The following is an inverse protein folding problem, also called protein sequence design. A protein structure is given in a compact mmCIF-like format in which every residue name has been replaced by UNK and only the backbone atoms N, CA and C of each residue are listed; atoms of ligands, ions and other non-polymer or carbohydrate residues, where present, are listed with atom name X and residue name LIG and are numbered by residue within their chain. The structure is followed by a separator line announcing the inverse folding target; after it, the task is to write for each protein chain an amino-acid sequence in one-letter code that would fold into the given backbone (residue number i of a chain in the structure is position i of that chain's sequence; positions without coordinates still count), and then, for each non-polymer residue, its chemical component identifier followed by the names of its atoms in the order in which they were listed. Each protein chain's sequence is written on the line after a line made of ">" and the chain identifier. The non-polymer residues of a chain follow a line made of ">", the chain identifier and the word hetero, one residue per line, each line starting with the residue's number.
data_IF_331800719763
#
_entry.id   IF_331800719763
#
_cell.length_a   1.000
_cell.length_b   1.000
_cell.length_c   1.000
_cell.angle_alpha   90.00
_cell.angle_beta   90.00
_cell.angle_gamma   90.00
#
_symmetry.space_group_name_H-M   'P 1'
#
loop_
_entity.id
_entity.type
_entity.pdbx_description
1 polymer ?
#
# COMPACT_ATOMS: atom_id res chain seq x y z
N UNK A 1 -8.69 12.12 -7.76
CA UNK A 1 -8.46 13.73 -7.56
C UNK A 1 -8.90 13.22 -5.93
N UNK A 2 -8.37 14.50 -5.34
CA UNK A 2 -8.88 14.72 -3.75
C UNK A 2 -8.06 16.36 -3.20
N UNK A 3 -8.76 16.39 -2.60
CA UNK A 3 -8.75 18.00 -1.73
C UNK A 3 -7.66 17.72 -0.71
N UNK A 4 -6.57 19.29 -0.94
CA UNK A 4 -5.67 19.81 -0.41
C UNK A 4 -5.65 19.88 1.22
N UNK A 5 -5.08 19.56 1.80
CA UNK A 5 -4.41 20.40 3.22
C UNK A 5 -5.92 19.54 3.62
N UNK A 6 -6.35 18.20 3.33
CA UNK A 6 -7.57 17.77 4.41
C UNK A 6 -7.00 15.86 4.43
N UNK A 7 -7.87 15.57 5.81
CA UNK A 7 -7.32 13.83 5.60
C UNK A 7 -8.21 13.23 4.91
N UNK A 8 -7.45 12.38 3.93
CA UNK A 8 -8.00 11.50 3.11
C UNK A 8 -8.11 9.80 3.66
N UNK A 9 -9.27 9.24 3.94
CA UNK A 9 -9.23 7.48 4.16
C UNK A 9 -8.48 7.19 2.67
N UNK A 10 -7.25 6.30 3.07
CA UNK A 10 -6.74 5.47 2.10
C UNK A 10 -7.47 4.17 2.35
N UNK A 11 -8.13 2.99 1.74
CA UNK A 11 -8.20 1.89 2.47
C UNK A 11 -7.76 0.36 0.88
N UNK A 12 -7.48 -0.76 1.36
CA UNK A 12 -7.09 -1.80 0.73
C UNK A 12 -7.18 -2.81 1.41
N UNK A 13 -6.96 -3.95 0.48
CA UNK A 13 -6.49 -5.50 1.11
C UNK A 13 -5.18 -5.94 0.49
N UNK A 14 -4.55 -6.80 1.49
CA UNK A 14 -3.65 -7.21 1.24
C UNK A 14 -3.74 -8.78 1.28
N UNK A 15 -2.79 -10.01 1.10
CA UNK A 15 -2.78 -11.00 1.36
C UNK A 15 -1.39 -12.11 0.82
N UNK A 16 -1.23 -12.73 1.62
CA UNK A 16 0.12 -13.69 1.34
C UNK A 16 -0.97 -15.26 1.88
N UNK A 17 -0.24 -15.88 1.10
CA UNK A 17 -0.81 -17.51 1.30
C UNK A 17 -0.30 -18.43 2.68
N UNK A 18 0.52 -19.09 2.84
CA UNK A 18 1.58 -20.06 4.00
C UNK A 18 1.32 -18.75 5.66
N UNK A 19 1.05 -17.56 5.18
CA UNK A 19 1.23 -16.72 6.30
C UNK A 19 0.38 -15.64 6.64
N UNK A 20 0.62 -15.03 7.83
CA UNK A 20 -0.33 -13.50 8.09
C UNK A 20 0.27 -11.97 7.23
N UNK A 21 -0.69 -11.72 7.19
CA UNK A 21 -0.30 -9.87 6.56
C UNK A 21 0.07 -9.28 8.50
N UNK A 22 1.44 -8.85 8.68
CA UNK A 22 1.52 -8.39 9.64
C UNK A 22 1.86 -6.70 9.52
N UNK A 23 2.28 -6.34 8.59
CA UNK A 23 1.95 -5.25 8.20
C UNK A 23 1.73 -4.86 6.82
N UNK A 24 1.20 -3.73 6.56
CA UNK A 24 1.20 -2.68 5.40
C UNK A 24 1.95 -1.03 5.46
N UNK A 25 2.21 -0.64 4.43
CA UNK A 25 2.81 0.53 4.26
C UNK A 25 2.53 1.51 3.27
N UNK A 26 2.08 2.57 3.46
CA UNK A 26 1.87 3.58 2.59
C UNK A 26 3.05 4.79 2.62
N UNK A 27 3.40 4.93 0.95
CA UNK A 27 4.15 6.11 0.35
C UNK A 27 3.49 7.23 -0.13
N UNK A 28 3.57 8.19 0.03
CA UNK A 28 2.86 9.19 -0.83
C UNK A 28 3.79 9.90 -1.66
N UNK A 29 4.91 9.89 -1.74
CA UNK A 29 6.38 10.24 -2.59
C UNK A 29 7.23 9.67 -3.23
N UNK A 30 6.63 8.50 -4.05
CA UNK A 30 7.27 7.34 -5.30
C UNK A 30 7.86 6.74 -4.15
N UNK A 31 7.79 6.11 -3.04
CA UNK A 31 8.56 5.53 -2.37
C UNK A 31 9.39 5.82 -1.49
N UNK A 32 9.91 7.04 -1.30
CA UNK A 32 10.93 7.82 -0.38
C UNK A 32 10.83 7.91 1.18
N UNK A 33 9.37 7.89 1.54
CA UNK A 33 9.30 7.66 2.86
C UNK A 33 8.01 6.53 3.17
N UNK A 34 7.75 5.76 4.17
CA UNK A 34 6.81 5.30 4.72
C UNK A 34 5.84 5.20 5.78
N UNK A 35 4.49 5.33 5.70
CA UNK A 35 3.84 5.16 6.98
C UNK A 35 2.96 4.00 7.20
N UNK A 36 2.87 3.35 8.57
CA UNK A 36 2.07 2.26 8.70
C UNK A 36 0.67 2.46 8.33
N UNK A 37 0.13 1.31 8.37
CA UNK A 37 -1.77 1.54 7.89
C UNK A 37 -1.93 0.79 8.89
N UNK A 38 -3.43 1.02 9.62
CA UNK A 38 -4.20 0.69 10.72
C UNK A 38 -4.48 -0.86 9.84
N UNK A 39 -4.21 -2.04 10.31
CA UNK A 39 -4.76 -2.90 9.97
C UNK A 39 -6.37 -3.73 10.58
N UNK A 40 -6.96 -4.16 9.71
CA UNK A 40 -8.50 -4.69 10.32
C UNK A 40 -8.12 -5.72 11.23
N UNK A 41 -9.48 -5.70 12.40
CA UNK A 41 -9.41 -6.17 13.57
C UNK A 41 -9.52 -7.98 12.94
N UNK A 42 -10.31 -8.15 11.90
CA UNK A 42 -10.78 -9.45 11.56
C UNK A 42 -9.73 -10.07 11.00
N UNK A 43 -9.08 -11.54 11.45
CA UNK A 43 -7.99 -12.21 10.61
C UNK A 43 -8.67 -13.11 10.52
N UNK A 44 -8.78 -13.88 9.25
CA UNK A 44 -8.98 -15.39 8.83
C UNK A 44 -8.06 -15.82 7.94
N UNK A 45 -7.65 -17.14 8.27
CA UNK A 45 -7.04 -17.90 6.99
C UNK A 45 -7.08 -18.16 5.85
N UNK A 46 -6.44 -17.58 5.07
CA UNK A 46 -6.48 -17.20 3.42
C UNK A 46 -7.29 -16.21 3.37
N UNK A 47 -7.87 -15.51 3.77
CA UNK A 47 -8.36 -14.50 3.77
C UNK A 47 -7.87 -13.11 3.52
N UNK A 48 -8.50 -12.22 2.99
CA UNK A 48 -7.59 -10.71 2.83
C UNK A 48 -7.08 -10.30 4.01
N UNK A 49 -6.31 -9.87 4.44
CA UNK A 49 -6.31 -8.69 4.73
C UNK A 49 -6.55 -7.12 4.75
N UNK A 50 -7.61 -6.52 5.99
CA UNK A 50 -8.29 -5.14 5.21
C UNK A 50 -7.40 -4.51 5.69
N UNK A 51 -6.93 -2.89 5.19
CA UNK A 51 -6.30 -1.18 5.58
C UNK A 51 -6.61 -0.10 5.41
N UNK A 52 -6.70 0.34 6.35
CA UNK A 52 -7.13 1.55 6.14
C UNK A 52 -5.53 2.67 6.73
N UNK A 53 -5.35 3.74 6.04
CA UNK A 53 -4.65 4.91 6.08
C UNK A 53 -5.09 6.16 6.66
N UNK A 54 -5.05 7.22 7.41
CA UNK A 54 -5.66 8.76 6.80
C UNK A 54 -4.55 9.04 6.81
N UNK A 55 -4.18 9.37 5.45
CA UNK A 55 -3.42 10.10 4.83
C UNK A 55 -3.96 12.14 5.06
N UNK A 56 -3.04 12.51 5.50
CA UNK A 56 -2.70 13.99 5.79
C UNK A 56 -2.62 14.44 4.26
N UNK A 57 -3.43 15.11 3.68
CA UNK A 57 -3.12 15.22 2.06
C UNK A 57 -2.20 16.83 2.02
N UNK A 58 -1.38 16.77 0.72
CA UNK A 58 -0.60 18.05 0.69
C UNK A 58 -1.51 19.12 1.03
N UNK A 59 -0.75 20.52 1.58
CA UNK A 59 -2.02 21.35 1.57
C UNK A 59 -1.45 22.53 -0.27
N UNK A 60 -0.67 21.84 -0.57
CA UNK A 60 -0.33 22.52 -1.99
C UNK A 60 -0.93 21.45 -2.83
N UNK A 61 -1.79 21.83 -4.03
CA UNK A 61 -2.24 21.45 -5.36
C UNK A 61 -0.94 21.23 -6.14
N UNK A 62 -0.95 19.32 -6.74
CA UNK A 62 -0.19 19.16 -7.46
C UNK A 62 -0.18 17.82 -7.84
N UNK A 63 0.43 16.74 -8.05
CA UNK A 63 0.36 15.05 -8.62
C UNK A 63 1.56 14.57 -7.55
N UNK A 64 0.80 13.18 -6.99
CA UNK A 64 1.56 12.44 -5.93
C UNK A 64 1.22 10.99 -6.32
N UNK A 65 2.28 10.48 -6.23
CA UNK A 65 2.18 9.06 -6.59
C UNK A 65 2.08 8.03 -5.07
N UNK A 66 0.99 7.58 -4.51
CA UNK A 66 0.48 6.69 -3.85
C UNK A 66 1.38 5.37 -4.15
N UNK A 67 2.06 4.54 -3.24
CA UNK A 67 1.75 3.37 -3.07
C UNK A 67 2.09 2.53 -2.21
N UNK A 68 1.41 0.93 -1.96
CA UNK A 68 1.01 0.52 -0.56
C UNK A 68 2.26 -0.92 -0.67
N UNK A 69 2.74 -1.40 0.11
CA UNK A 69 3.48 -1.96 0.58
C UNK A 69 3.77 -3.21 1.50
N UNK A 70 3.02 -4.35 1.36
CA UNK A 70 2.69 -5.67 2.59
C UNK A 70 3.93 -6.36 2.85
N UNK A 71 4.19 -6.30 4.28
CA UNK A 71 5.14 -7.38 4.72
C UNK A 71 4.52 -8.66 5.40
N UNK A 72 4.53 -10.01 5.06
CA UNK A 72 4.20 -11.24 5.84
C UNK A 72 4.74 -11.29 7.29
N UNK A 73 4.38 -12.41 8.05
CA UNK A 73 4.66 -13.05 9.28
C UNK A 73 6.19 -14.01 9.31
N UNK A 74 6.06 -13.90 7.62
CA UNK A 74 7.59 -14.77 7.47
C UNK A 74 8.84 -13.82 6.92
N UNK A 75 8.44 -11.89 7.11
CA UNK A 75 9.03 -11.21 6.71
C UNK A 75 8.87 -11.09 5.26
N UNK A 76 8.51 -11.40 4.53
CA UNK A 76 8.63 -11.44 2.76
C UNK A 76 7.87 -9.66 2.88
N UNK A 77 8.05 -9.11 1.87
CA UNK A 77 7.93 -7.92 1.63
C UNK A 77 7.75 -7.49 0.07
N UNK A 78 6.97 -6.82 -0.48
CA UNK A 78 6.94 -7.17 -1.63
C UNK A 78 8.12 -6.22 -2.22
N UNK A 79 8.98 -6.57 -3.40
CA UNK A 79 9.79 -5.85 -4.04
C UNK A 79 9.04 -4.11 -4.44
N UNK A 80 10.40 -3.44 -5.22
CA UNK A 80 10.09 -2.08 -5.50
C UNK A 80 9.82 -2.69 -6.58
N UNK A 81 10.41 -3.41 -7.64
CA UNK A 81 10.61 -3.91 -9.22
C UNK A 81 9.85 -5.22 -9.39
N UNK A 82 9.54 -4.56 -10.74
CA UNK A 82 8.91 -6.35 -11.65
C UNK A 82 10.30 -7.42 -11.85
N UNK A 83 10.18 -8.45 -11.10
CA UNK A 83 10.98 -9.52 -11.69
C UNK A 83 10.22 -10.03 -12.90
N UNK A 84 11.47 -9.94 -14.26
CA UNK A 84 11.07 -10.00 -15.42
C UNK A 84 11.49 -11.99 -15.74
N UNK A 85 11.89 -12.10 -14.91
CA UNK A 85 12.44 -13.19 -15.17
C UNK A 85 10.60 -14.23 -14.95
N UNK A 86 10.07 -14.15 -14.22
CA UNK A 86 8.31 -14.80 -13.75
C UNK A 86 7.35 -14.09 -15.00
N UNK A 87 8.03 -13.52 -15.93
CA UNK A 87 6.93 -13.42 -17.55
C UNK A 87 5.75 -12.50 -16.94
N UNK A 88 4.59 -13.46 -17.14
CA UNK A 88 3.11 -12.40 -16.91
C UNK A 88 2.81 -13.13 -15.07
N UNK A 89 3.51 -13.68 -15.02
CA UNK A 89 3.06 -14.23 -13.74
C UNK A 89 3.43 -14.16 -12.71
N UNK A 90 3.11 -14.06 -10.90
CA UNK A 90 3.92 -13.28 -9.90
C UNK A 90 3.93 -11.57 -10.23
N UNK A 91 2.67 -11.07 -10.60
CA UNK A 91 2.89 -9.51 -10.45
C UNK A 91 2.59 -9.16 -8.84
N UNK A 92 3.73 -9.02 -8.21
CA UNK A 92 3.44 -8.67 -6.59
C UNK A 92 4.37 -7.50 -6.35
N UNK A 93 4.90 -6.66 -7.22
CA UNK A 93 5.70 -5.41 -7.25
C UNK A 93 4.84 -3.83 -6.73
N UNK A 94 5.44 -3.55 -5.77
CA UNK A 94 4.24 -2.41 -5.83
C UNK A 94 4.30 -1.61 -6.96
N UNK A 95 2.84 -1.45 -6.90
CA UNK A 95 2.32 -0.46 -8.44
C UNK A 95 1.80 0.99 -8.17
N UNK A 96 2.70 1.83 -8.56
CA UNK A 96 2.14 3.21 -8.43
C UNK A 96 0.71 3.49 -8.63
N UNK A 97 0.15 4.29 -7.82
CA UNK A 97 -1.22 4.97 -8.52
C UNK A 97 -1.03 6.68 -8.64
N UNK A 98 -0.89 7.08 -9.50
CA UNK A 98 -0.95 8.78 -9.41
C UNK A 98 -2.38 9.46 -9.01
N UNK A 99 -1.97 10.01 -8.22
CA UNK A 99 -3.40 11.04 -7.18
C UNK A 99 -3.35 12.40 -7.84
N UNK A 100 -4.51 13.26 -8.32
CA UNK A 100 -3.98 14.43 -8.92
C UNK A 100 -4.84 14.98 -6.74
N UNK A 101 -4.17 16.45 -6.32
CA UNK A 101 -4.56 17.10 -5.18
C UNK A 101 -4.55 18.23 -5.66
N UNK A 102 -6.01 18.41 -5.46
CA UNK A 102 -6.77 19.72 -5.62
C UNK A 102 -6.73 20.70 -4.48
#
# INVERSE_FOLDING_TARGET
>A
VVEAGMTYKVQGAAWTSEAEIVKVELSADGGKSWSEASLGKEKARNCWQLWEWNWPTPSQPGRCILLARATDSRGRTQPMERDLDRGSYEINHCLPIEVEIR
#
